data_IF_812046407946
#
_entry.id   IF_812046407946
#
_cell.length_a   1.000
_cell.length_b   1.000
_cell.length_c   1.000
_cell.angle_alpha   90.00
_cell.angle_beta   90.00
_cell.angle_gamma   90.00
#
_symmetry.space_group_name_H-M   'P 1'
#
loop_
_entity.id
_entity.type
_entity.pdbx_description
1 polymer ?
#
# COMPACT_ATOMS: atom_id res chain seq x y z
N UNK A 1 21.54 4.96 29.99
CA UNK A 1 20.91 3.97 28.70
C UNK A 1 21.25 4.13 28.01
N UNK A 2 22.32 3.08 27.28
CA UNK A 2 23.13 3.12 26.49
C UNK A 2 22.29 3.37 24.71
N UNK A 3 22.61 4.85 24.54
CA UNK A 3 21.95 5.53 22.75
C UNK A 3 22.29 4.52 21.80
N UNK A 4 22.44 3.64 21.08
CA UNK A 4 23.12 3.01 19.84
C UNK A 4 23.83 4.15 19.22
N UNK A 5 25.22 3.60 19.02
CA UNK A 5 26.41 4.47 18.87
C UNK A 5 25.86 4.66 16.84
N UNK A 6 24.84 4.28 16.19
CA UNK A 6 24.90 4.62 14.86
C UNK A 6 23.64 4.71 14.55
N UNK A 7 23.08 5.25 13.36
CA UNK A 7 21.66 5.41 12.56
C UNK A 7 21.20 4.06 11.97
N UNK A 8 19.82 4.05 12.90
CA UNK A 8 19.19 2.42 12.45
C UNK A 8 18.88 1.85 11.21
N UNK A 9 19.08 0.82 11.11
CA UNK A 9 19.11 -0.35 9.98
C UNK A 9 18.12 -0.87 9.77
N UNK A 10 16.81 -1.35 8.62
CA UNK A 10 16.14 -2.20 8.52
C UNK A 10 16.98 -3.23 7.80
N UNK A 11 16.40 -4.56 8.09
CA UNK A 11 16.98 -6.18 7.57
C UNK A 11 16.05 -7.01 7.02
N UNK A 12 15.72 -8.04 5.92
CA UNK A 12 15.57 -8.64 5.83
C UNK A 12 15.98 -10.17 6.32
N UNK A 13 15.26 -10.78 7.40
CA UNK A 13 15.58 -12.15 7.66
C UNK A 13 14.89 -13.21 6.78
N UNK A 14 15.79 -14.08 6.82
CA UNK A 14 15.22 -15.34 6.10
C UNK A 14 15.16 -16.33 6.95
N UNK A 15 13.92 -17.05 7.08
CA UNK A 15 13.47 -17.81 8.19
C UNK A 15 13.95 -19.25 8.43
N UNK A 16 14.17 -19.57 7.58
CA UNK A 16 14.88 -21.26 6.73
C UNK A 16 16.21 -21.28 7.47
N UNK A 17 17.16 -19.91 7.32
CA UNK A 17 18.24 -20.10 7.22
C UNK A 17 18.70 -19.06 8.20
N UNK A 18 18.20 -18.63 8.71
CA UNK A 18 18.63 -17.09 9.46
C UNK A 18 19.47 -16.35 9.48
N UNK A 19 19.70 -16.30 7.89
CA UNK A 19 20.53 -14.90 7.28
C UNK A 19 19.99 -14.04 7.37
N UNK A 20 20.42 -13.13 7.74
CA UNK A 20 19.95 -11.29 7.62
C UNK A 20 21.03 -10.77 6.64
N UNK A 21 19.89 -9.74 5.97
CA UNK A 21 20.27 -9.27 4.87
C UNK A 21 19.82 -7.63 5.07
N UNK A 22 20.95 -6.74 4.95
CA UNK A 22 20.61 -5.46 5.36
C UNK A 22 19.76 -5.33 4.00
N UNK A 23 18.42 -4.31 4.18
CA UNK A 23 17.31 -4.17 3.56
C UNK A 23 18.00 -2.62 3.25
N UNK A 24 17.52 -2.30 2.01
CA UNK A 24 17.45 -0.90 1.27
C UNK A 24 18.75 -0.45 1.91
N UNK A 25 19.63 -0.44 1.29
CA UNK A 25 20.94 0.36 1.99
C UNK A 25 21.28 1.65 1.65
N UNK A 26 20.39 2.39 0.73
CA UNK A 26 20.61 3.86 -0.28
C UNK A 26 18.94 4.27 1.13
N UNK A 27 18.35 3.82 1.40
CA UNK A 27 16.93 4.75 1.55
C UNK A 27 17.55 4.73 3.45
N UNK A 28 16.60 5.86 3.62
CA UNK A 28 16.81 6.42 5.24
C UNK A 28 15.76 5.89 5.66
N UNK A 29 16.15 4.99 7.11
CA UNK A 29 15.77 4.02 8.22
C UNK A 29 14.31 4.96 7.85
N UNK A 30 14.58 6.40 8.20
CA UNK A 30 13.53 7.39 8.93
C UNK A 30 12.61 7.16 7.80
N UNK A 31 12.92 7.28 6.47
CA UNK A 31 11.61 6.75 5.95
C UNK A 31 10.69 5.88 5.48
N UNK A 32 11.31 4.57 6.06
CA UNK A 32 11.30 3.28 5.78
C UNK A 32 10.46 2.96 7.44
N UNK A 33 10.38 4.16 8.73
CA UNK A 33 10.03 3.58 9.81
C UNK A 33 8.37 4.85 9.74
N UNK A 34 8.55 5.29 9.08
CA UNK A 34 7.27 6.65 8.85
C UNK A 34 6.38 6.02 8.07
N UNK A 35 5.98 5.12 7.90
CA UNK A 35 5.65 4.10 6.56
C UNK A 35 3.99 4.20 6.96
N UNK A 36 3.04 4.37 6.56
CA UNK A 36 1.67 3.99 6.56
C UNK A 36 1.65 2.80 6.18
N UNK A 37 2.41 2.02 5.18
CA UNK A 37 2.12 0.59 4.72
C UNK A 37 3.18 -0.29 4.26
N UNK A 38 3.32 -0.98 4.20
CA UNK A 38 4.11 -2.41 3.48
C UNK A 38 3.75 -3.54 3.29
N UNK A 39 4.42 -3.81 2.04
CA UNK A 39 3.66 -5.02 1.30
C UNK A 39 4.73 -5.45 0.58
N UNK A 40 4.42 -7.10 0.58
CA UNK A 40 5.38 -7.91 0.39
C UNK A 40 5.08 -8.59 -1.52
N UNK A 41 6.04 -8.37 -2.03
CA UNK A 41 5.17 -8.48 -3.19
C UNK A 41 6.37 -9.60 -4.46
N UNK A 42 6.49 -10.94 -3.70
CA UNK A 42 7.39 -11.61 -4.60
C UNK A 42 8.73 -11.61 -3.95
N UNK A 43 9.67 -11.26 -4.49
CA UNK A 43 11.04 -11.36 -4.05
C UNK A 43 11.59 -9.73 -3.56
N UNK A 44 10.07 -8.76 -3.24
CA UNK A 44 10.67 -7.38 -2.92
C UNK A 44 9.90 -6.57 -2.24
N UNK A 45 9.70 -5.34 -1.61
CA UNK A 45 8.88 -5.11 -0.56
C UNK A 45 8.13 -3.74 -1.07
N UNK A 46 6.60 -3.18 -1.29
CA UNK A 46 6.02 -2.19 -1.76
C UNK A 46 6.24 -1.05 -0.66
N UNK A 47 6.63 -0.09 -0.62
CA UNK A 47 6.52 0.67 0.31
C UNK A 47 5.58 1.96 -0.33
N UNK A 48 5.03 2.58 0.78
CA UNK A 48 4.72 4.08 0.56
C UNK A 48 5.34 5.10 1.15
N UNK A 49 6.41 6.39 0.39
CA UNK A 49 7.36 6.73 0.72
C UNK A 49 6.97 8.18 0.91
N UNK A 50 7.35 8.92 1.94
CA UNK A 50 6.90 10.49 1.72
C UNK A 50 8.03 11.24 0.89
N UNK A 51 7.03 12.11 0.01
CA UNK A 51 8.20 13.10 -0.87
C UNK A 51 7.91 14.57 -1.00
N UNK A 52 8.28 15.01 -0.07
CA UNK A 52 7.78 16.49 0.16
C UNK A 52 6.33 16.57 0.63
N UNK A 53 5.61 17.66 -0.53
CA UNK A 53 4.09 16.79 -0.27
C UNK A 53 3.57 15.79 -1.22
N UNK A 54 4.26 15.34 -2.35
CA UNK A 54 3.75 14.17 -2.84
C UNK A 54 3.86 12.72 -1.72
N UNK A 55 3.45 11.52 -2.05
CA UNK A 55 3.69 10.02 -1.56
C UNK A 55 4.27 9.54 -2.63
N UNK A 56 5.18 8.54 -2.99
CA UNK A 56 5.77 7.97 -3.73
C UNK A 56 5.55 6.19 -3.48
N UNK A 57 4.62 5.59 -4.47
CA UNK A 57 4.95 4.35 -4.54
C UNK A 57 5.94 3.38 -5.09
N UNK A 58 6.98 2.88 -4.20
CA UNK A 58 8.37 2.37 -4.31
C UNK A 58 8.31 0.87 -4.08
N UNK A 59 8.71 0.57 -5.36
CA UNK A 59 9.25 -1.29 -4.81
C UNK A 59 10.51 -1.41 -4.49
N UNK A 60 11.34 -2.43 -3.47
CA UNK A 60 12.63 -2.19 -2.84
C UNK A 60 13.01 -4.26 -2.97
N UNK A 61 13.72 -4.69 -3.73
CA UNK A 61 14.45 -6.14 -3.93
C UNK A 61 14.87 -6.22 -1.81
N UNK A 62 14.41 -7.30 -1.94
CA UNK A 62 14.67 -7.92 -0.57
C UNK A 62 15.98 -8.47 -0.27
N UNK A 63 16.88 -8.81 -1.32
CA UNK A 63 18.05 -9.26 -1.70
C UNK A 63 19.19 -8.41 -1.16
N UNK A 64 19.10 -7.03 -0.78
CA UNK A 64 20.05 -6.56 -0.30
C UNK A 64 20.56 -5.24 -1.38
N UNK A 65 19.81 -5.06 -2.85
CA UNK A 65 20.53 -4.60 -3.67
C UNK A 65 20.10 -3.24 -3.65
N UNK A 66 20.71 -2.10 -3.55
CA UNK A 66 20.12 -0.46 -3.50
C UNK A 66 19.33 -0.18 -4.48
N UNK A 67 18.60 -1.51 -5.03
CA UNK A 67 17.49 -0.97 -6.37
C UNK A 67 16.20 -0.22 -5.40
N UNK A 68 15.70 1.03 -5.76
CA UNK A 68 14.90 1.12 -5.60
C UNK A 68 13.97 1.70 -6.77
N UNK A 69 12.54 1.44 -6.83
CA UNK A 69 11.84 1.57 -8.01
C UNK A 69 10.82 2.09 -7.92
N UNK A 70 10.45 3.81 -8.13
CA UNK A 70 9.09 4.40 -8.24
C UNK A 70 8.11 3.93 -9.37
N UNK A 71 7.28 2.85 -8.78
CA UNK A 71 6.22 2.59 -9.85
C UNK A 71 4.74 3.72 -9.92
N UNK A 72 4.65 4.83 -8.77
CA UNK A 72 3.96 5.78 -9.39
C UNK A 72 3.96 6.89 -7.98
N UNK A 73 3.64 8.30 -7.97
CA UNK A 73 4.01 9.06 -7.22
C UNK A 73 2.21 10.15 -7.29
N UNK A 74 1.81 9.95 -5.99
CA UNK A 74 0.41 11.01 -5.63
C UNK A 74 0.89 11.58 -4.98
N UNK A 75 0.21 12.69 -4.85
CA UNK A 75 -0.03 13.88 -4.50
C UNK A 75 -1.06 13.98 -3.30
N UNK A 76 -1.74 12.55 -3.06
CA UNK A 76 -2.26 12.46 -1.76
C UNK A 76 -1.81 11.35 -1.00
N UNK A 77 -2.34 10.57 0.06
CA UNK A 77 -1.64 10.04 1.39
C UNK A 77 -2.40 8.54 0.78
N UNK A 78 -2.04 7.12 1.19
CA UNK A 78 -2.64 6.45 0.71
C UNK A 78 -2.69 5.79 2.10
N UNK A 79 -3.61 4.50 2.11
CA UNK A 79 -4.37 3.91 3.38
C UNK A 79 -4.08 2.50 3.62
N UNK A 80 -4.52 1.88 2.02
CA UNK A 80 -4.06 0.56 1.92
C UNK A 80 -3.67 -0.23 0.58
N UNK A 81 -2.81 -1.32 0.62
CA UNK A 81 -2.48 -1.81 -0.64
C UNK A 81 -2.69 -2.99 -0.51
N UNK A 82 -2.78 -3.98 -1.47
CA UNK A 82 -2.79 -5.44 -1.92
C UNK A 82 -2.38 -5.18 -3.81
N UNK A 83 -1.95 -6.84 -3.54
CA UNK A 83 -1.55 -7.09 -4.93
C UNK A 83 -2.19 -8.84 -5.07
N UNK A 84 -3.00 -8.36 -6.56
CA UNK A 84 -3.41 -9.73 -7.19
C UNK A 84 -2.31 -10.36 -7.47
N UNK A 85 -3.06 -12.17 -7.73
CA UNK A 85 -1.99 -12.56 -8.15
C UNK A 85 -1.20 -12.99 -9.21
N UNK A 86 -1.78 -11.76 -10.61
CA UNK A 86 -1.07 -11.12 -11.61
C UNK A 86 -0.24 -10.37 -11.30
N UNK A 87 0.38 -9.75 -9.77
CA UNK A 87 1.12 -8.95 -9.54
C UNK A 87 0.07 -7.50 -9.92
N UNK A 88 -0.97 -7.86 -10.42
CA UNK A 88 -1.12 -5.93 -10.50
C UNK A 88 -1.61 -5.77 -8.83
N UNK A 89 -1.36 -4.34 -8.75
CA UNK A 89 -1.43 -3.85 -7.30
C UNK A 89 -2.67 -2.51 -7.82
N UNK A 90 -3.79 -2.67 -6.42
CA UNK A 90 -4.55 -1.89 -6.09
C UNK A 90 -4.49 -0.97 -4.65
N UNK A 91 -3.90 0.39 -5.09
CA UNK A 91 -4.12 1.04 -3.84
C UNK A 91 -5.50 2.11 -3.72
N UNK A 92 -5.33 2.26 -2.31
CA UNK A 92 -6.39 3.07 -1.79
C UNK A 92 -5.73 4.53 -1.59
N UNK A 93 -6.38 5.22 -1.91
CA UNK A 93 -5.53 6.95 -1.67
C UNK A 93 -7.23 7.77 -1.52
N UNK A 94 -6.26 9.05 -1.11
CA UNK A 94 -7.31 9.71 -0.62
C UNK A 94 -7.49 11.29 -1.35
N UNK A 95 -7.89 11.53 -2.90
CA UNK A 95 -7.23 12.56 -3.61
C UNK A 95 -8.91 13.19 -3.52
N UNK A 96 -9.68 14.42 -2.63
CA UNK A 96 -10.90 14.32 -2.92
C UNK A 96 -11.71 13.83 -2.30
N UNK A 97 -12.21 12.87 -3.07
CA UNK A 97 -12.91 11.67 -2.89
C UNK A 97 -12.04 10.28 -2.76
N UNK A 98 -12.42 9.57 -1.99
CA UNK A 98 -11.57 8.59 -1.77
C UNK A 98 -11.26 7.60 -2.75
N UNK A 99 -10.85 7.16 -3.55
CA UNK A 99 -10.38 6.54 -5.17
C UNK A 99 -9.42 5.09 -4.59
N UNK A 100 -9.66 3.66 -5.33
CA UNK A 100 -9.01 2.70 -5.74
C UNK A 100 -8.44 2.51 -6.71
N UNK A 101 -7.11 2.61 -6.99
CA UNK A 101 -6.63 2.71 -8.04
C UNK A 101 -5.51 1.14 -8.07
N UNK A 102 -6.13 0.75 -9.83
CA UNK A 102 -5.28 -0.15 -10.43
C UNK A 102 -3.83 0.06 -11.26
N UNK A 103 -3.28 -0.52 -10.66
CA UNK A 103 -1.49 -0.55 -11.34
C UNK A 103 -0.87 -1.49 -12.04
N UNK A 104 -0.68 -1.48 -13.06
CA UNK A 104 0.59 -2.66 -13.42
C UNK A 104 1.56 -2.52 -12.49
N UNK A 105 2.20 -3.63 -12.31
CA UNK A 105 3.34 -4.32 -11.44
C UNK A 105 4.89 -3.53 -12.02
N UNK A 106 4.65 -3.11 -13.57
CA UNK A 106 5.67 -2.32 -14.03
C UNK A 106 6.00 -0.85 -13.54
N UNK A 107 4.88 -0.36 -13.00
CA UNK A 107 4.38 1.42 -13.14
C UNK A 107 3.90 1.43 -14.01
N UNK A 108 3.58 2.97 -14.12
CA UNK A 108 2.53 3.27 -15.45
C UNK A 108 1.44 3.62 -15.27
N UNK A 109 0.81 3.53 -16.40
CA UNK A 109 -0.92 3.62 -16.44
C UNK A 109 -1.68 3.04 -15.15
N UNK A 110 -2.49 4.20 -14.98
CA UNK A 110 -3.65 3.75 -13.33
C UNK A 110 -4.85 3.74 -13.59
N UNK A 111 -5.84 3.24 -13.64
CA UNK A 111 -6.95 3.29 -13.79
C UNK A 111 -8.00 3.29 -12.46
N UNK A 112 -8.96 4.03 -12.22
CA UNK A 112 -9.36 4.12 -11.06
C UNK A 112 -10.78 2.74 -11.48
N UNK A 113 -10.96 1.92 -10.59
CA UNK A 113 -11.78 0.86 -10.51
C UNK A 113 -12.88 1.15 -9.51
N UNK A 114 -12.25 1.91 -8.32
CA UNK A 114 -13.33 2.36 -7.71
C UNK A 114 -13.23 3.24 -7.00
N UNK A 115 -14.24 4.14 -6.43
CA UNK A 115 -15.02 5.09 -5.23
C UNK A 115 -15.15 4.80 -4.07
N UNK A 116 -14.74 5.08 -3.51
CA UNK A 116 -14.69 5.23 -1.76
C UNK A 116 -15.86 6.54 -1.26
N UNK A 117 -16.51 5.64 -0.55
CA UNK A 117 -17.79 6.59 -0.09
C UNK A 117 -17.35 7.88 0.88
N UNK A 118 -17.87 9.22 0.60
CA UNK A 118 -17.46 10.03 1.59
C UNK A 118 -17.61 10.00 2.61
N UNK A 119 -16.94 10.44 3.64
CA UNK A 119 -16.26 9.92 4.98
C UNK A 119 -15.68 8.92 5.44
N UNK A 120 -15.52 8.44 4.14
CA UNK A 120 -14.64 6.71 4.38
C UNK A 120 -13.23 7.55 5.36
N UNK A 121 -13.45 6.50 6.52
CA UNK A 121 -11.83 6.39 7.10
C UNK A 121 -11.26 5.03 7.43
N UNK A 122 -9.84 5.41 6.82
CA UNK A 122 -9.04 4.13 6.39
C UNK A 122 -9.06 2.93 5.47
N UNK A 123 -9.62 2.96 4.22
CA UNK A 123 -9.71 2.06 3.01
C UNK A 123 -8.90 1.68 3.24
N UNK A 124 -9.19 0.22 3.27
CA UNK A 124 -7.98 -1.16 2.55
C UNK A 124 -9.11 -1.41 1.37
N UNK A 125 -7.66 -1.47 0.27
CA UNK A 125 -7.94 -2.32 -0.74
C UNK A 125 -7.76 -3.74 -0.92
N UNK A 126 -8.63 -4.82 -1.19
CA UNK A 126 -7.71 -5.97 -0.77
C UNK A 126 -8.16 -6.48 -2.84
N UNK A 127 -7.26 -7.47 -3.01
CA UNK A 127 -7.73 -8.27 -4.57
C UNK A 127 -8.28 -9.41 -4.42
N UNK A 128 -9.22 -9.77 -5.32
CA UNK A 128 -10.24 -10.75 -5.67
C UNK A 128 -9.30 -11.60 -6.50
N UNK A 129 -9.57 -12.99 -6.61
CA UNK A 129 -8.97 -13.94 -7.57
C UNK A 129 -9.29 -13.71 -9.50
N UNK A 130 -10.68 -12.88 -8.95
CA UNK A 130 -11.13 -12.53 -10.68
C UNK A 130 -10.23 -11.48 -10.72
N UNK A 131 -9.66 -10.73 -9.91
CA UNK A 131 -8.74 -9.58 -10.99
C UNK A 131 -10.02 -8.42 -10.64
N UNK A 132 -10.56 -8.28 -9.62
CA UNK A 132 -11.56 -7.35 -8.98
C UNK A 132 -11.24 -6.87 -7.82
N UNK A 133 -11.67 -5.92 -6.91
CA UNK A 133 -10.81 -5.30 -6.02
C UNK A 133 -12.06 -5.20 -4.98
N UNK A 134 -11.89 -5.19 -3.62
CA UNK A 134 -13.06 -4.75 -2.67
C UNK A 134 -12.75 -3.82 -1.84
N UNK A 135 -13.45 -2.52 -1.40
CA UNK A 135 -13.16 -1.99 -0.80
C UNK A 135 -13.57 -2.06 0.71
N UNK A 136 -12.89 -2.49 2.07
CA UNK A 136 -13.12 -2.16 3.04
C UNK A 136 -13.22 -0.34 3.41
N UNK A 137 -14.04 -0.14 4.16
CA UNK A 137 -13.93 1.53 4.76
C UNK A 137 -14.86 1.45 6.24
N UNK A 138 -14.11 1.98 7.11
CA UNK A 138 -14.78 2.39 8.34
C UNK A 138 -15.80 4.10 7.68
N UNK A 139 -17.11 4.06 7.86
CA UNK A 139 -17.63 5.55 8.51
C UNK A 139 -17.41 5.82 9.26
N UNK A 140 -17.43 7.12 9.77
CA UNK A 140 -17.63 7.78 10.97
C UNK A 140 -18.88 7.45 11.96
N UNK A 141 -19.64 6.70 11.42
CA UNK A 141 -20.90 6.14 11.81
C UNK A 141 -21.00 4.38 12.50
N UNK A 142 -19.72 3.77 12.43
CA UNK A 142 -19.21 2.61 13.13
C UNK A 142 -19.93 1.64 11.68
N UNK A 143 -20.24 1.78 10.45
CA UNK A 143 -20.54 1.11 9.35
C UNK A 143 -19.45 0.25 8.59
N UNK A 144 -19.17 -0.94 8.09
CA UNK A 144 -18.51 -1.16 7.44
C UNK A 144 -19.14 -0.96 5.82
N UNK A 145 -18.66 -0.33 4.72
CA UNK A 145 -19.49 -0.24 3.51
C UNK A 145 -18.44 -0.92 2.21
N UNK A 146 -19.05 -1.68 1.17
CA UNK A 146 -18.23 -2.50 0.49
C UNK A 146 -18.11 -1.21 -0.40
N UNK A 147 -17.07 -0.73 -1.53
CA UNK A 147 -17.48 -0.35 -2.90
C UNK A 147 -17.10 -1.57 -3.90
N UNK A 148 -17.80 -1.52 -4.86
CA UNK A 148 -18.16 -2.25 -6.16
C UNK A 148 -17.68 -1.34 -7.08
N UNK A 149 -17.71 -2.30 -8.62
CA UNK A 149 -16.68 -1.79 -9.67
C UNK A 149 -17.50 -0.42 -10.36
N UNK A 150 -18.67 -0.34 -10.19
CA UNK A 150 -19.48 0.72 -10.60
C UNK A 150 -20.05 1.62 -9.53
N UNK A 151 -19.53 2.98 -8.98
CA UNK A 151 -19.33 4.17 -7.89
C UNK A 151 -20.71 4.17 -7.90
N UNK A 152 -22.05 3.47 -7.65
CA UNK A 152 -22.88 4.06 -7.33
C UNK A 152 -23.00 3.82 -6.00
N UNK A 153 -23.36 5.04 -4.92
CA UNK A 153 -23.70 4.95 -3.65
C UNK A 153 -25.09 4.26 -3.46
N UNK A 154 -25.20 3.53 -2.66
CA UNK A 154 -26.42 2.43 -2.55
C UNK A 154 -26.38 1.05 -1.84
N UNK A 155 -25.52 0.44 -2.26
CA UNK A 155 -25.48 -1.08 -1.97
C UNK A 155 -24.91 -1.28 -0.86
N UNK A 156 -25.76 -0.61 0.81
CA UNK A 156 -25.28 -1.54 2.17
C UNK A 156 -25.64 -3.21 1.65
N UNK A 157 -24.99 -3.86 1.96
CA UNK A 157 -25.47 -5.44 2.76
C UNK A 157 -24.51 -5.20 4.16
N UNK A 158 -25.83 -5.05 4.66
CA UNK A 158 -26.00 -5.07 6.28
C UNK A 158 -25.09 -6.59 6.58
N UNK A 159 -23.69 -6.22 7.03
CA UNK A 159 -23.22 -7.31 8.03
C UNK A 159 -23.80 -8.09 9.19
N UNK A 160 -24.60 -9.21 8.95
CA UNK A 160 -25.46 -9.81 10.16
C UNK A 160 -24.11 -10.18 11.23
N UNK A 161 -24.55 -10.11 12.33
CA UNK A 161 -23.53 -10.31 13.68
C UNK A 161 -23.94 -11.74 13.77
#
# INVERSE_FOLDING_TARGET
>A
MDQPDGPAHVYAIDLDTEKSTRFAPGVSTADLLGINSSLAVGASVLFSLAAGDATRIVIIPIDGSPGMRTLLTLNSQTFGTDVARDGTLFIAHQDRTGEVLRLSPSGGARDIVALQPTGAINPIALALPDGRAVGFVSIADGRLARCGPTGLPGSFSRAIR
#
